data_IF_476194682993
#
_entry.id   IF_476194682993
#
_cell.length_a   1.000
_cell.length_b   1.000
_cell.length_c   1.000
_cell.angle_alpha   90.00
_cell.angle_beta   90.00
_cell.angle_gamma   90.00
#
_symmetry.space_group_name_H-M   'P 1'
#
loop_
_entity.id
_entity.type
_entity.pdbx_description
1 polymer ?
#
# COMPACT_ATOMS: atom_id res chain seq x y z
N UNK A 1 1.98 -4.48 26.76
CA UNK A 1 1.70 -5.46 27.95
C UNK A 1 2.58 -4.37 29.17
N UNK A 2 3.04 -3.56 29.05
CA UNK A 2 3.27 -2.72 29.92
C UNK A 2 2.37 -2.27 30.79
N UNK A 3 1.33 -1.30 29.68
CA UNK A 3 0.21 -0.30 29.91
C UNK A 3 -1.07 -1.30 30.31
N UNK A 4 -1.12 -2.84 30.21
CA UNK A 4 -2.27 -3.58 30.75
C UNK A 4 -1.76 -3.74 31.87
N UNK A 5 -0.61 -3.95 32.73
CA UNK A 5 -0.26 -4.17 33.73
C UNK A 5 -0.70 -3.01 34.84
N UNK A 6 0.50 -1.43 34.27
CA UNK A 6 0.16 -0.61 34.69
C UNK A 6 -1.76 0.02 35.29
N UNK A 7 -2.41 -0.35 33.97
CA UNK A 7 -4.02 0.08 34.09
C UNK A 7 -4.64 -0.90 35.30
N UNK A 8 -4.28 -2.18 35.17
CA UNK A 8 -4.74 -3.32 36.00
C UNK A 8 -4.26 -2.91 37.13
N UNK A 9 -3.24 -2.78 37.43
CA UNK A 9 -2.58 -2.16 39.08
C UNK A 9 -3.39 -0.73 39.91
N UNK A 10 -3.34 0.13 39.04
CA UNK A 10 -4.81 1.25 39.34
C UNK A 10 -5.95 0.94 39.28
N UNK A 11 -6.57 -0.23 38.71
CA UNK A 11 -7.85 -0.34 38.68
C UNK A 11 -7.96 -1.34 39.85
N UNK A 12 -7.06 -1.75 40.13
CA UNK A 12 -6.99 -2.91 41.36
C UNK A 12 -6.58 -2.06 43.26
N UNK A 13 -5.69 -0.94 42.65
CA UNK A 13 -5.15 -0.34 44.13
C UNK A 13 -6.49 0.66 44.32
N UNK A 14 -6.65 1.63 43.20
CA UNK A 14 -7.52 2.77 43.39
C UNK A 14 -8.35 3.34 42.39
N UNK A 15 -9.06 2.39 42.56
CA UNK A 15 -10.83 2.22 41.49
C UNK A 15 -11.02 3.40 41.10
N UNK A 16 -12.00 3.75 40.28
CA UNK A 16 -12.52 4.61 39.74
C UNK A 16 -13.77 4.97 40.66
N UNK A 17 -14.10 5.93 41.71
CA UNK A 17 -15.35 6.02 42.40
C UNK A 17 -16.26 7.18 41.56
N UNK A 18 -17.18 7.27 41.89
CA UNK A 18 -18.37 8.10 41.32
C UNK A 18 -17.96 9.17 41.97
N UNK A 19 -17.97 10.44 41.85
CA UNK A 19 -17.77 11.95 43.00
C UNK A 19 -18.77 12.97 42.31
N UNK A 20 -19.43 13.16 43.26
CA UNK A 20 -20.42 14.48 43.01
C UNK A 20 -19.81 16.36 43.19
N UNK A 21 -19.15 16.69 42.64
CA UNK A 21 -19.11 17.70 42.87
C UNK A 21 -20.18 19.10 42.39
N UNK A 22 -20.34 20.05 43.16
CA UNK A 22 -21.05 21.62 43.78
C UNK A 22 -20.44 22.10 42.26
N UNK A 23 -20.95 22.30 41.45
CA UNK A 23 -20.74 23.23 40.47
C UNK A 23 -21.39 24.49 40.93
N UNK A 24 -22.51 25.21 41.04
CA UNK A 24 -23.06 26.42 41.49
C UNK A 24 -23.94 26.37 42.97
N UNK A 25 -23.86 27.01 43.95
CA UNK A 25 -25.03 27.52 44.80
C UNK A 25 -25.51 28.58 44.70
N UNK A 26 -27.01 28.61 44.90
CA UNK A 26 -27.73 30.06 44.88
C UNK A 26 -27.80 31.13 45.88
N UNK A 27 -27.91 31.97 46.05
CA UNK A 27 -27.87 32.75 47.54
C UNK A 27 -28.24 32.35 48.74
N UNK A 28 -29.31 31.19 48.74
CA UNK A 28 -29.80 30.62 49.43
C UNK A 28 -28.83 29.20 50.28
N UNK A 29 -27.64 28.99 49.40
CA UNK A 29 -26.74 28.26 49.88
C UNK A 29 -27.52 26.37 49.20
N UNK A 30 -27.87 26.75 48.56
CA UNK A 30 -28.65 25.37 48.27
C UNK A 30 -27.72 25.10 46.38
N UNK A 31 -27.66 24.10 46.41
CA UNK A 31 -27.24 23.51 44.95
C UNK A 31 -28.42 23.84 43.84
N UNK A 32 -27.49 24.37 43.29
CA UNK A 32 -28.40 24.73 41.39
C UNK A 32 -28.14 23.74 40.60
N UNK A 33 -26.38 23.55 40.38
CA UNK A 33 -25.75 22.53 39.47
C UNK A 33 -25.02 21.47 40.42
N UNK A 34 -25.07 20.57 39.98
CA UNK A 34 -24.25 19.65 40.47
C UNK A 34 -23.71 18.46 39.03
N UNK A 35 -22.31 18.78 39.16
CA UNK A 35 -21.26 17.43 38.10
C UNK A 35 -21.02 16.20 38.37
N UNK A 36 -21.26 15.10 37.87
CA UNK A 36 -20.83 14.21 39.01
C UNK A 36 -19.72 13.37 37.62
N UNK A 37 -18.42 13.21 38.59
CA UNK A 37 -17.36 12.66 37.32
C UNK A 37 -16.77 11.38 38.09
N UNK A 38 -16.04 10.72 37.38
CA UNK A 38 -15.29 9.53 38.13
C UNK A 38 -13.81 10.06 38.37
N UNK A 39 -13.67 9.47 39.79
CA UNK A 39 -12.45 9.66 40.29
C UNK A 39 -12.01 8.75 41.24
N UNK A 40 -10.32 9.39 41.26
CA UNK A 40 -9.33 8.74 42.34
C UNK A 40 -8.48 9.56 42.70
N UNK A 41 -8.31 9.15 44.35
CA UNK A 41 -7.61 9.92 45.36
C UNK A 41 -6.57 9.86 44.82
N UNK A 42 -5.55 9.10 43.81
CA UNK A 42 -4.39 8.73 42.96
C UNK A 42 -4.11 9.16 41.86
N UNK A 43 -4.78 9.17 41.32
CA UNK A 43 -5.18 9.11 39.92
C UNK A 43 -4.19 9.91 39.09
N UNK A 44 -3.00 10.96 39.59
CA UNK A 44 -2.17 11.37 39.02
C UNK A 44 -1.04 10.39 38.74
N UNK A 45 -0.36 9.61 40.09
CA UNK A 45 0.39 9.21 40.18
C UNK A 45 0.25 8.12 38.99
N UNK A 46 -0.67 7.23 38.84
CA UNK A 46 -0.79 6.41 37.72
C UNK A 46 -0.54 7.12 36.29
N UNK A 47 -1.54 8.33 36.29
CA UNK A 47 -1.81 9.04 34.88
C UNK A 47 0.10 9.32 34.52
N UNK A 48 0.77 9.94 35.35
CA UNK A 48 1.77 10.56 34.61
C UNK A 48 2.95 9.57 33.97
N UNK A 49 2.88 8.27 34.65
CA UNK A 49 4.01 7.45 34.20
C UNK A 49 3.25 6.58 32.73
N UNK A 50 1.67 6.58 32.77
CA UNK A 50 1.15 6.15 31.84
C UNK A 50 1.23 6.61 30.42
N UNK A 51 1.22 8.53 30.87
CA UNK A 51 1.10 9.49 29.42
C UNK A 51 3.39 9.64 29.03
N UNK A 52 4.07 9.22 30.16
CA UNK A 52 5.26 9.29 29.62
C UNK A 52 5.45 7.62 28.62
N UNK A 53 5.09 6.74 29.36
CA UNK A 53 4.85 5.38 28.49
C UNK A 53 4.81 5.85 27.02
N UNK A 54 3.49 6.17 26.85
CA UNK A 54 2.70 6.20 25.76
C UNK A 54 3.57 7.16 24.80
N UNK A 55 3.76 8.53 25.42
CA UNK A 55 4.70 9.32 24.25
C UNK A 55 5.99 9.38 23.92
N UNK A 56 6.59 7.80 25.12
CA UNK A 56 7.95 7.47 24.70
C UNK A 56 7.64 6.77 23.67
N UNK A 57 6.77 5.62 23.60
CA UNK A 57 6.61 4.54 22.63
C UNK A 57 6.55 5.30 21.04
N UNK A 58 5.11 6.27 21.67
CA UNK A 58 4.83 7.41 19.99
C UNK A 58 6.11 7.76 19.38
N UNK A 59 7.13 8.73 19.94
CA UNK A 59 8.59 9.25 19.84
C UNK A 59 9.24 8.36 19.18
N UNK A 60 9.52 7.11 20.01
CA UNK A 60 10.25 6.38 19.34
C UNK A 60 10.15 5.48 17.84
N UNK A 61 8.70 5.22 18.12
CA UNK A 61 7.73 4.68 16.46
C UNK A 61 8.38 5.82 15.32
N UNK A 62 7.54 6.82 15.73
CA UNK A 62 8.15 8.15 14.65
C UNK A 62 9.30 8.47 14.34
N UNK A 63 10.64 8.10 15.36
CA UNK A 63 11.91 7.72 15.03
C UNK A 63 12.35 6.85 14.15
N UNK A 64 11.91 5.47 14.63
CA UNK A 64 11.96 4.83 13.42
C UNK A 64 11.34 4.78 11.99
N UNK A 65 10.23 5.54 12.05
CA UNK A 65 9.40 5.81 10.79
C UNK A 65 10.55 7.11 10.13
N UNK A 66 10.66 7.59 10.60
CA UNK A 66 12.04 9.07 10.37
C UNK A 66 12.95 8.44 9.85
N UNK A 67 13.88 7.15 10.12
CA UNK A 67 14.91 6.46 9.56
C UNK A 67 14.12 5.58 8.72
N UNK A 68 13.52 5.09 8.86
CA UNK A 68 13.05 4.18 7.74
C UNK A 68 12.52 4.87 6.23
N UNK A 69 12.30 6.30 6.35
CA UNK A 69 12.18 7.03 5.35
C UNK A 69 13.19 7.04 4.51
N UNK A 70 15.00 7.08 5.40
CA UNK A 70 15.88 7.44 4.42
C UNK A 70 16.58 5.98 3.77
N UNK A 71 15.56 4.63 3.97
CA UNK A 71 15.83 3.42 3.18
C UNK A 71 14.74 3.70 1.93
N UNK A 72 15.29 4.49 1.07
CA UNK A 72 14.60 4.40 0.30
C UNK A 72 14.29 3.16 -0.37
N UNK A 73 13.42 2.21 -0.11
CA UNK A 73 13.18 1.01 -1.42
C UNK A 73 11.66 1.53 -1.62
N UNK A 74 11.63 1.77 -2.49
CA UNK A 74 9.98 1.65 -3.90
C UNK A 74 8.89 2.25 -3.06
N UNK A 75 8.32 2.04 -1.60
CA UNK A 75 7.10 2.18 -1.56
C UNK A 75 6.82 3.76 -1.17
N UNK A 76 6.24 4.57 -2.12
CA UNK A 76 5.62 5.86 -2.12
C UNK A 76 4.64 5.99 -1.14
N UNK A 77 4.09 5.04 -0.35
CA UNK A 77 3.15 4.42 1.15
C UNK A 77 3.75 4.45 2.40
N UNK A 78 5.19 4.46 2.34
CA UNK A 78 5.70 4.80 3.34
C UNK A 78 6.14 6.18 3.63
N UNK A 79 6.02 7.12 2.69
CA UNK A 79 6.38 8.41 3.07
C UNK A 79 4.62 9.00 3.56
N UNK A 80 4.04 8.77 3.00
CA UNK A 80 2.69 8.73 3.02
C UNK A 80 2.26 8.55 4.74
N UNK A 81 2.44 7.45 4.82
CA UNK A 81 2.33 6.53 6.62
C UNK A 81 3.92 7.46 7.68
N UNK A 82 4.79 7.94 7.09
CA UNK A 82 5.28 8.78 7.58
C UNK A 82 4.58 10.11 7.97
N UNK A 83 4.44 10.53 6.87
CA UNK A 83 3.77 11.80 7.13
C UNK A 83 1.88 12.13 8.11
N UNK A 84 1.68 10.44 8.00
CA UNK A 84 0.99 10.29 8.83
C UNK A 84 0.93 10.53 10.85
N UNK A 85 2.49 9.79 10.46
CA UNK A 85 2.52 9.73 12.10
C UNK A 85 2.92 11.35 12.51
N UNK A 86 3.80 11.70 11.93
CA UNK A 86 3.77 12.92 12.30
C UNK A 86 2.80 13.92 12.52
N UNK A 87 2.04 13.90 12.01
CA UNK A 87 0.47 14.68 11.92
C UNK A 87 -0.20 14.19 13.35
N UNK A 88 -0.04 12.53 13.94
CA UNK A 88 -0.90 12.66 15.33
C UNK A 88 -0.33 12.85 16.33
N UNK A 89 1.37 13.12 16.08
CA UNK A 89 2.43 14.09 17.21
C UNK A 89 2.07 14.67 17.48
N UNK A 90 1.48 15.82 16.49
CA UNK A 90 1.29 17.42 16.60
C UNK A 90 0.13 17.61 17.16
N UNK A 91 -1.14 16.55 16.67
CA UNK A 91 -2.34 16.36 17.21
C UNK A 91 -2.46 15.77 18.82
N UNK A 92 -1.48 14.94 19.00
CA UNK A 92 -0.88 14.43 20.51
C UNK A 92 -0.56 15.92 21.59
N UNK A 93 0.19 16.13 20.74
CA UNK A 93 0.92 16.95 21.78
C UNK A 93 -0.17 18.87 21.42
N UNK A 94 -1.00 18.94 21.04
CA UNK A 94 -1.86 20.46 20.79
C UNK A 94 -3.15 19.85 21.75
N UNK A 95 -3.53 17.97 21.48
CA UNK A 95 -4.33 17.74 21.96
C UNK A 95 -4.34 17.48 24.02
N UNK A 96 -2.95 17.51 24.43
CA UNK A 96 -3.21 17.93 26.27
C UNK A 96 -3.21 19.02 26.94
N UNK A 97 -2.70 19.96 25.71
CA UNK A 97 -2.78 21.33 26.77
C UNK A 97 -4.28 21.69 26.26
N UNK A 98 -4.97 21.66 24.69
CA UNK A 98 -6.22 21.62 24.45
C UNK A 98 -7.16 21.12 25.63
N UNK A 99 -7.09 19.84 26.09
CA UNK A 99 -7.82 19.26 27.28
C UNK A 99 -7.76 19.68 28.14
N UNK A 100 -6.67 20.21 28.81
CA UNK A 100 -6.34 20.84 30.30
C UNK A 100 -7.08 22.30 30.14
N UNK A 101 -7.42 22.70 29.01
CA UNK A 101 -7.92 24.39 29.47
C UNK A 101 -9.38 24.11 29.32
N UNK A 102 -9.57 22.75 28.30
CA UNK A 102 -11.45 22.94 28.42
C UNK A 102 -11.87 21.81 29.15
N UNK A 103 -11.00 21.70 30.82
CA UNK A 103 -11.64 20.87 31.96
C UNK A 103 -12.35 21.24 32.44
N UNK A 104 -12.95 22.90 32.68
CA UNK A 104 -13.35 23.16 33.66
C UNK A 104 -14.77 22.93 32.99
N UNK A 105 -15.22 22.96 31.95
CA UNK A 105 -16.46 22.84 31.30
C UNK A 105 -16.57 21.28 30.78
N UNK A 106 -17.85 20.44 30.97
CA UNK A 106 -17.91 19.02 31.06
C UNK A 106 -18.42 19.17 29.19
N UNK A 107 -19.25 20.20 28.92
CA UNK A 107 -19.99 20.06 27.64
C UNK A 107 -18.50 20.75 26.46
N UNK A 108 -17.65 21.14 27.28
CA UNK A 108 -16.14 21.93 26.13
C UNK A 108 -15.30 20.70 26.17
N UNK A 109 -15.20 20.19 27.16
CA UNK A 109 -13.98 19.13 27.21
C UNK A 109 -14.49 17.45 26.75
N UNK A 110 -15.96 17.46 26.85
CA UNK A 110 -16.49 16.19 26.11
C UNK A 110 -16.36 16.36 24.36
N UNK A 111 -17.29 17.84 24.12
CA UNK A 111 -17.37 18.21 22.47
C UNK A 111 -15.49 18.12 21.89
N UNK A 112 -14.55 18.86 22.79
CA UNK A 112 -12.90 18.39 22.48
C UNK A 112 -11.93 17.28 22.28
N UNK A 113 -12.88 16.85 23.29
CA UNK A 113 -12.20 14.98 23.14
C UNK A 113 -12.25 14.36 22.21
N UNK A 114 -13.77 14.31 21.76
CA UNK A 114 -14.45 13.76 20.76
C UNK A 114 -13.82 14.35 19.68
N UNK A 115 -13.70 15.52 19.27
CA UNK A 115 -13.31 16.45 18.25
C UNK A 115 -12.46 15.84 17.97
N UNK A 116 -11.21 16.00 19.17
CA UNK A 116 -9.85 15.55 18.94
C UNK A 116 -9.31 14.03 18.26
N UNK A 117 -10.35 12.92 19.15
CA UNK A 117 -10.33 11.43 18.60
C UNK A 117 -10.62 11.52 17.23
N UNK A 118 -11.72 12.29 16.76
CA UNK A 118 -12.55 11.80 15.29
C UNK A 118 -11.67 12.55 14.27
N UNK A 119 -11.09 13.51 14.58
CA UNK A 119 -9.72 14.20 13.63
C UNK A 119 -8.81 13.19 13.68
N UNK A 120 -8.01 13.28 14.67
CA UNK A 120 -6.94 12.28 14.61
C UNK A 120 -7.13 10.49 13.83
N UNK A 121 -8.50 10.33 14.13
CA UNK A 121 -8.81 8.65 13.63
C UNK A 121 -8.83 9.38 11.89
N UNK A 122 -10.00 9.74 12.04
CA UNK A 122 -10.08 10.35 10.55
C UNK A 122 -8.58 11.07 9.54
N UNK A 123 -8.22 11.76 9.79
CA UNK A 123 -6.58 11.61 9.39
C UNK A 123 -5.80 11.09 8.99
N UNK A 124 -5.65 10.05 9.70
CA UNK A 124 -4.73 8.88 9.30
C UNK A 124 -6.04 7.82 8.74
N UNK A 125 -6.77 7.45 8.94
CA UNK A 125 -7.75 6.90 7.67
C UNK A 125 -7.05 7.21 6.06
N UNK A 126 -7.62 8.90 6.19
CA UNK A 126 -7.09 9.66 5.20
C UNK A 126 -6.05 9.37 4.57
N UNK A 127 -4.76 9.59 5.47
CA UNK A 127 -3.39 9.47 4.64
C UNK A 127 -3.06 8.43 4.41
N UNK A 128 -4.14 7.49 4.71
CA UNK A 128 -3.75 5.58 4.74
C UNK A 128 -4.48 5.58 3.13
N UNK A 129 -5.89 5.68 3.05
CA UNK A 129 -6.76 5.19 2.25
C UNK A 129 -6.24 6.23 0.81
N UNK A 130 -5.93 7.01 0.96
CA UNK A 130 -6.33 8.39 -0.01
C UNK A 130 -4.85 7.56 -0.81
N UNK A 131 -4.26 7.80 -0.95
CA UNK A 131 -3.16 7.08 -1.89
C UNK A 131 -2.93 5.89 -2.53
N UNK A 132 -4.41 4.53 -1.72
CA UNK A 132 -4.59 3.26 -2.81
C UNK A 132 -5.71 3.46 -3.46
N UNK A 133 -6.70 5.24 -2.81
CA UNK A 133 -7.94 5.33 -3.53
C UNK A 133 -7.40 5.78 -4.98
N UNK A 134 -6.45 6.74 -5.27
CA UNK A 134 -5.85 7.03 -6.09
C UNK A 134 -5.36 6.47 -7.35
N UNK A 135 -4.69 5.57 -6.65
CA UNK A 135 -3.94 4.72 -7.35
C UNK A 135 -4.80 3.58 -8.05
N UNK A 136 -5.60 3.03 -7.55
CA UNK A 136 -6.99 2.31 -8.13
C UNK A 136 -7.69 3.37 -9.12
N UNK A 137 -7.82 4.27 -8.63
CA UNK A 137 -8.42 5.47 -9.93
C UNK A 137 -8.15 5.34 -10.93
N UNK A 138 -6.87 5.60 -11.20
CA UNK A 138 -5.68 5.43 -12.57
C UNK A 138 -5.73 4.31 -12.90
N UNK A 139 -6.03 3.15 -12.57
CA UNK A 139 -5.40 2.09 -12.74
C UNK A 139 -7.28 1.60 -13.62
N UNK A 140 -7.77 1.97 -12.84
CA UNK A 140 -9.67 1.80 -13.29
C UNK A 140 -9.71 2.24 -14.49
N UNK A 141 -9.29 3.58 -14.74
CA UNK A 141 -8.91 4.68 -16.18
C UNK A 141 -8.50 4.22 -17.03
N UNK A 142 -7.52 3.86 -17.04
CA UNK A 142 -6.35 3.05 -17.79
C UNK A 142 -7.09 1.50 -18.57
N UNK A 143 -7.75 0.55 -17.49
CA UNK A 143 -8.16 0.41 -18.19
C UNK A 143 -9.57 -0.11 -18.93
N UNK A 144 -10.29 1.03 -18.41
CA UNK A 144 -11.33 1.52 -19.24
C UNK A 144 -10.90 1.62 -20.53
N UNK A 145 -10.00 2.98 -20.77
CA UNK A 145 -9.06 3.05 -22.28
C UNK A 145 -8.87 2.22 -22.38
N UNK A 146 -8.40 1.13 -22.49
CA UNK A 146 -7.70 0.06 -23.22
C UNK A 146 -9.01 -0.60 -23.54
N UNK A 147 -9.96 -1.25 -22.72
CA UNK A 147 -10.99 -1.74 -23.25
C UNK A 147 -11.62 -1.23 -24.17
N UNK A 148 -11.74 0.37 -24.31
CA UNK A 148 -12.61 0.77 -25.23
C UNK A 148 -12.04 1.49 -26.48
N UNK A 149 -10.52 0.71 -26.52
CA UNK A 149 -9.86 0.85 -27.99
C UNK A 149 -10.03 -0.65 -28.15
N UNK A 150 -9.62 -1.61 -27.37
CA UNK A 150 -10.02 -3.16 -27.90
C UNK A 150 -10.84 -3.14 -28.47
N UNK A 151 -12.27 -2.08 -28.29
CA UNK A 151 -13.77 -2.34 -28.83
C UNK A 151 -14.06 -1.71 -30.10
N UNK A 152 -12.99 -0.77 -30.32
CA UNK A 152 -13.17 0.26 -31.63
C UNK A 152 -12.13 -0.41 -32.89
N UNK A 153 -11.37 -1.59 -32.46
CA UNK A 153 -10.82 -2.42 -33.24
C UNK A 153 -11.31 -3.65 -33.54
N UNK A 154 -12.35 -4.20 -32.63
CA UNK A 154 -13.37 -4.92 -33.18
C UNK A 154 -14.30 -5.30 -34.02
N UNK A 155 -14.76 -3.67 -34.39
CA UNK A 155 -16.09 -3.06 -34.94
C UNK A 155 -15.31 -2.75 -36.51
N UNK A 156 -14.36 -2.61 -36.67
CA UNK A 156 -13.80 -2.22 -38.12
C UNK A 156 -12.71 -3.55 -38.85
N UNK A 157 -13.79 -4.46 -38.50
CA UNK A 157 -13.96 -5.52 -39.92
C UNK A 157 -14.49 -4.77 -40.75
N UNK A 158 -14.03 -4.14 -41.67
CA UNK A 158 -14.64 -3.27 -42.74
C UNK A 158 -12.99 -2.63 -43.23
N UNK A 159 -12.85 -3.57 -44.25
CA UNK A 159 -11.82 -2.94 -45.69
C UNK A 159 -10.41 -2.15 -45.23
N UNK A 160 -9.19 -2.32 -44.48
CA UNK A 160 -8.33 -1.71 -45.39
C UNK A 160 -6.72 -1.97 -45.63
N UNK A 161 -6.05 -2.95 -46.36
CA UNK A 161 -4.73 -3.26 -46.52
C UNK A 161 -4.16 -2.05 -46.08
N UNK A 162 -3.20 -1.76 -45.31
CA UNK A 162 -2.56 -0.51 -45.32
C UNK A 162 -1.29 -0.93 -44.92
N UNK A 163 -0.12 -1.30 -45.27
CA UNK A 163 1.62 -1.73 -45.22
C UNK A 163 2.36 -0.65 -44.20
N UNK A 164 1.81 -0.26 -42.68
CA UNK A 164 2.21 0.57 -41.90
C UNK A 164 3.49 0.04 -40.83
N UNK A 165 4.22 -0.24 -40.89
CA UNK A 165 4.91 -0.50 -40.59
C UNK A 165 5.50 -0.12 -38.86
N UNK A 166 4.22 -0.14 -38.11
CA UNK A 166 4.44 0.71 -36.90
C UNK A 166 5.35 -0.09 -36.11
N UNK A 167 6.64 0.26 -35.72
CA UNK A 167 8.12 -0.46 -34.21
C UNK A 167 6.45 -0.86 -33.04
N UNK A 168 6.13 -1.80 -33.63
CA UNK A 168 5.43 -2.11 -31.78
C UNK A 168 6.48 -2.38 -30.76
N UNK A 169 7.44 -1.42 -30.18
CA UNK A 169 8.29 -2.23 -29.27
C UNK A 169 7.32 -2.60 -28.31
N UNK A 170 7.83 -4.33 -27.67
CA UNK A 170 7.64 -5.26 -27.39
C UNK A 170 7.26 -4.36 -25.97
N UNK A 171 6.05 -4.26 -25.42
CA UNK A 171 5.70 -3.75 -24.21
C UNK A 171 4.34 -4.29 -24.24
N UNK A 172 3.91 -5.18 -24.09
CA UNK A 172 2.86 -5.69 -23.78
C UNK A 172 2.75 -7.66 -23.39
N UNK A 173 3.73 -7.93 -22.72
CA UNK A 173 3.91 -9.37 -22.43
C UNK A 173 4.78 -9.27 -20.75
N UNK A 174 3.98 -8.96 -19.47
CA UNK A 174 4.08 -9.16 -18.42
C UNK A 174 3.42 -8.79 -17.49
N UNK A 175 1.77 -8.79 -17.07
CA UNK A 175 0.83 -8.26 -16.09
C UNK A 175 0.81 -9.26 -15.14
N UNK A 176 1.47 -10.33 -14.93
CA UNK A 176 1.22 -11.15 -13.85
C UNK A 176 1.23 -10.30 -12.62
N UNK A 177 0.03 -10.31 -11.84
CA UNK A 177 0.11 -9.36 -10.52
C UNK A 177 1.09 -10.54 -10.07
N UNK A 178 2.11 -9.78 -9.57
CA UNK A 178 2.76 -10.45 -8.17
C UNK A 178 3.24 -8.78 -7.47
N UNK A 179 3.33 -8.75 -6.04
CA UNK A 179 4.24 -7.51 -6.24
C UNK A 179 5.31 -6.78 -6.85
N UNK A 180 5.47 -5.46 -7.22
CA UNK A 180 6.30 -5.03 -7.94
C UNK A 180 7.40 -5.02 -6.78
N UNK A 181 8.41 -5.82 -6.70
CA UNK A 181 9.74 -5.19 -5.77
C UNK A 181 10.32 -4.87 -6.72
N UNK A 182 11.01 -3.62 -5.62
CA UNK A 182 11.73 -2.82 -6.77
C UNK A 182 12.83 -3.35 -7.27
N UNK A 183 12.42 -3.24 -8.82
CA UNK A 183 13.84 -3.89 -9.58
C UNK A 183 15.19 -2.77 -8.85
N UNK A 184 15.74 -2.72 -7.97
CA UNK A 184 17.42 -2.39 -7.72
C UNK A 184 18.01 -2.36 -8.84
N UNK A 185 18.22 -1.08 -9.61
CA UNK A 185 18.96 -1.33 -10.84
C UNK A 185 20.31 -2.08 -10.67
N UNK A 186 20.72 -2.17 -9.78
CA UNK A 186 22.04 -3.41 -9.93
C UNK A 186 21.49 -4.94 -9.82
N UNK A 187 20.65 -5.40 -9.29
CA UNK A 187 20.01 -6.68 -10.04
C UNK A 187 19.33 -6.77 -11.18
N UNK A 188 18.82 -5.65 -11.84
CA UNK A 188 18.60 -6.04 -13.42
C UNK A 188 19.60 -5.68 -14.15
N UNK A 189 20.73 -5.36 -13.55
CA UNK A 189 21.90 -5.35 -14.34
C UNK A 189 22.66 -6.58 -14.77
N UNK A 190 22.70 -7.66 -13.49
CA UNK A 190 22.86 -8.59 -12.72
C UNK A 190 22.09 -9.45 -13.73
N UNK A 191 20.87 -9.53 -13.96
CA UNK A 191 20.03 -10.35 -14.49
C UNK A 191 20.28 -10.17 -16.15
N UNK A 192 20.61 -9.03 -16.82
CA UNK A 192 20.53 -8.94 -17.97
C UNK A 192 21.90 -9.17 -18.68
N UNK A 193 22.96 -9.62 -17.66
CA UNK A 193 24.03 -9.97 -17.83
C UNK A 193 24.10 -11.37 -18.09
N UNK A 194 23.27 -11.80 -17.47
CA UNK A 194 23.18 -13.70 -17.12
C UNK A 194 22.69 -13.69 -18.50
N UNK A 195 21.40 -12.97 -18.80
CA UNK A 195 20.68 -13.22 -20.35
C UNK A 195 21.89 -13.30 -21.24
N UNK A 196 22.68 -12.22 -21.10
CA UNK A 196 23.39 -12.27 -22.09
C UNK A 196 24.80 -13.23 -21.80
N UNK A 197 24.68 -13.69 -21.41
CA UNK A 197 26.14 -15.14 -20.84
C UNK A 197 25.18 -15.88 -21.73
N UNK A 198 23.93 -16.74 -21.04
CA UNK A 198 23.54 -17.54 -21.90
C UNK A 198 22.68 -17.31 -23.17
N UNK A 199 23.00 -16.29 -23.52
CA UNK A 199 22.52 -16.17 -25.09
C UNK A 199 24.03 -16.73 -25.72
N UNK A 200 25.03 -16.04 -25.58
CA UNK A 200 26.72 -16.73 -26.12
C UNK A 200 26.79 -18.52 -26.37
N UNK A 201 25.91 -18.69 -24.94
CA UNK A 201 26.46 -19.84 -24.84
C UNK A 201 25.52 -21.11 -25.68
N UNK A 202 24.33 -20.51 -25.61
CA UNK A 202 23.26 -21.05 -26.84
C UNK A 202 23.82 -20.75 -28.30
N UNK A 203 24.21 -19.67 -28.66
CA UNK A 203 24.20 -19.45 -29.78
C UNK A 203 25.85 -20.08 -30.43
N UNK A 204 26.91 -20.38 -29.20
CA UNK A 204 28.07 -21.13 -29.41
C UNK A 204 27.67 -23.05 -29.38
N UNK A 205 26.34 -23.18 -28.30
CA UNK A 205 25.96 -24.82 -28.52
C UNK A 205 25.08 -24.84 -30.07
N UNK A 206 24.25 -23.82 -30.84
CA UNK A 206 23.64 -23.90 -32.24
C UNK A 206 24.77 -23.82 -33.00
N UNK A 207 26.19 -23.13 -32.68
CA UNK A 207 27.33 -23.28 -33.54
C UNK A 207 28.07 -24.49 -33.77
N UNK A 208 28.29 -25.36 -32.53
CA UNK A 208 28.71 -26.98 -32.40
C UNK A 208 27.35 -27.99 -32.81
N UNK A 209 26.81 -27.41 -33.02
CA UNK A 209 25.38 -27.79 -33.59
C UNK A 209 25.31 -27.27 -34.88
N UNK A 210 26.48 -27.16 -36.23
CA UNK A 210 26.18 -26.78 -37.29
C UNK A 210 26.35 -28.38 -37.82
N UNK A 211 25.85 -28.58 -38.96
CA UNK A 211 25.03 -29.77 -39.72
C UNK A 211 26.29 -30.88 -40.05
N UNK A 212 26.67 -31.40 -39.29
CA UNK A 212 27.36 -32.37 -40.29
C UNK A 212 27.20 -34.18 -39.36
N UNK A 213 26.73 -35.03 -39.83
CA UNK A 213 26.42 -35.52 -41.16
C UNK A 213 26.09 -37.28 -40.91
N UNK A 214 24.64 -37.13 -42.32
CA UNK A 214 24.65 -38.70 -41.77
C UNK A 214 24.14 -40.09 -40.50
N UNK A 215 22.66 -40.17 -40.55
CA UNK A 215 22.10 -41.71 -40.58
C UNK A 215 21.79 -41.96 -41.79
N UNK A 216 23.30 -42.71 -42.18
CA UNK A 216 23.24 -43.36 -43.89
C UNK A 216 22.87 -44.44 -43.77
N UNK A 217 21.05 -44.12 -44.02
CA UNK A 217 20.17 -45.27 -44.85
C UNK A 217 19.21 -44.74 -45.35
N UNK A 218 18.99 -44.36 -46.10
CA UNK A 218 18.86 -45.44 -47.67
C UNK A 218 19.79 -44.74 -48.89
N UNK A 219 20.78 -44.87 -49.52
CA UNK A 219 20.69 -44.86 -50.80
C UNK A 219 20.26 -45.88 -51.98
N UNK A 220 19.11 -45.73 -52.54
CA UNK A 220 19.20 -46.33 -53.95
C UNK A 220 18.25 -45.77 -54.65
N UNK A 221 18.50 -45.45 -56.18
CA UNK A 221 17.96 -45.20 -57.29
C UNK A 221 17.15 -43.62 -57.40
N UNK A 222 17.93 -43.36 -58.34
CA UNK A 222 17.79 -42.40 -59.69
C UNK A 222 16.18 -41.37 -59.68
N UNK A 223 16.81 -40.27 -60.74
CA UNK A 223 15.76 -39.18 -61.07
C UNK A 223 14.94 -39.51 -61.76
N UNK A 224 13.47 -38.71 -61.50
CA UNK A 224 12.55 -38.87 -63.36
C UNK A 224 12.13 -36.95 -62.79
N UNK A 225 12.37 -36.44 -64.08
CA UNK A 225 11.69 -35.23 -64.17
C UNK A 225 10.15 -35.64 -64.70
N UNK A 226 9.57 -35.11 -64.41
CA UNK A 226 8.42 -34.30 -65.98
C UNK A 226 7.26 -33.47 -65.08
N UNK A 227 7.40 -32.48 -65.76
CA UNK A 227 5.82 -31.38 -65.96
C UNK A 227 4.44 -32.09 -66.03
N UNK A 228 3.51 -31.13 -65.81
CA UNK A 228 2.35 -31.29 -67.03
C UNK A 228 1.01 -32.23 -65.70
N UNK A 229 0.26 -31.17 -65.56
CA UNK A 229 -1.42 -30.99 -66.11
C UNK A 229 -2.41 -32.24 -65.79
N UNK A 230 -3.70 -31.76 -65.28
CA UNK A 230 -4.65 -32.43 -65.22
C UNK A 230 -5.47 -33.09 -63.80
N UNK A 231 -6.37 -32.32 -63.26
CA UNK A 231 -7.64 -32.65 -63.65
C UNK A 231 -8.42 -34.23 -62.81
N UNK A 232 -9.51 -33.41 -62.37
CA UNK A 232 -10.71 -34.34 -62.33
C UNK A 232 -11.02 -35.27 -61.92
N UNK A 233 -11.98 -35.17 -60.45
CA UNK A 233 -12.77 -35.75 -59.99
C UNK A 233 -12.85 -37.27 -59.40
N UNK A 234 -13.43 -37.41 -58.24
CA UNK A 234 -14.83 -38.52 -57.88
C UNK A 234 -14.32 -39.50 -56.88
N UNK A 235 -16.05 -38.87 -55.99
CA UNK A 235 -16.22 -40.21 -55.22
C UNK A 235 -15.60 -41.06 -54.31
N UNK A 236 -15.76 -40.45 -52.88
CA UNK A 236 -16.80 -41.13 -52.09
C UNK A 236 -16.91 -40.32 -50.92
#
# INVERSE_FOLDING_TARGET
>A
TLNVIILSVWTALSPLAWERDVVERDIFGREKETRGKCASEHSLGFLIPLIILDLGVLIFAIYQAYVARNISMEFAESEWIARAMSFIMIVSFVGIPVLVIAADDSQASFFVTSALIFIGCASLLCFIFVPKILVRNEKGNIKSAIRKSKEKTLSSTQSRKTNKKMKISRTISNSSAGPQILVHPKLQEKAQEELRRLKKANQELRQSVGPSKECSIISELEPISQDEEDGFTSDL
#
